data_IF_330939491107
#
_entry.id   IF_330939491107
#
_cell.length_a   1.000
_cell.length_b   1.000
_cell.length_c   1.000
_cell.angle_alpha   90.00
_cell.angle_beta   90.00
_cell.angle_gamma   90.00
#
_symmetry.space_group_name_H-M   'P 1'
#
loop_
_entity.id
_entity.type
_entity.pdbx_description
1 polymer ?
#
# COMPACT_ATOMS: atom_id res chain seq x y z
N UNK A 1 8.54 9.34 9.34
CA UNK A 1 9.74 9.48 9.21
C UNK A 1 11.30 10.23 9.55
N UNK A 2 10.98 11.40 9.56
CA UNK A 2 11.91 12.10 9.94
C UNK A 2 12.30 11.71 11.88
N UNK A 3 13.82 12.26 11.79
CA UNK A 3 14.40 11.50 13.12
C UNK A 3 13.91 9.92 13.18
N UNK A 4 13.80 9.21 12.23
CA UNK A 4 13.43 7.61 12.40
C UNK A 4 13.82 7.31 11.14
N UNK A 5 14.96 7.26 10.12
CA UNK A 5 15.56 7.02 9.50
C UNK A 5 17.21 7.08 9.73
N UNK A 6 17.75 6.44 10.29
CA UNK A 6 19.05 6.19 10.69
C UNK A 6 20.14 6.72 9.85
N UNK A 7 19.94 5.57 9.06
CA UNK A 7 20.52 5.03 7.54
C UNK A 7 20.61 6.65 6.32
N UNK A 8 19.83 7.29 6.57
CA UNK A 8 19.34 8.23 5.45
C UNK A 8 19.94 9.52 5.93
N UNK A 9 21.30 10.31 4.87
CA UNK A 9 21.24 11.70 5.55
C UNK A 9 20.58 12.77 5.00
N UNK A 10 19.74 12.52 4.13
CA UNK A 10 18.76 13.33 3.35
C UNK A 10 18.05 12.41 3.43
N UNK A 11 16.47 13.16 4.09
CA UNK A 11 15.00 13.03 3.38
C UNK A 11 14.18 13.88 2.62
N UNK A 12 13.82 13.41 1.00
CA UNK A 12 13.13 14.08 0.39
C UNK A 12 11.57 13.56 -0.09
N UNK A 13 10.40 14.21 0.19
CA UNK A 13 9.06 13.33 -0.02
C UNK A 13 8.77 14.19 -1.63
N UNK A 14 8.76 13.20 -2.12
CA UNK A 14 7.29 13.46 -3.44
C UNK A 14 6.06 13.43 -2.87
N UNK A 15 6.13 14.87 -3.94
CA UNK A 15 4.43 14.73 -4.14
C UNK A 15 3.93 14.45 -5.29
N UNK A 16 2.75 13.38 -5.56
CA UNK A 16 2.41 12.68 -6.79
C UNK A 16 0.99 13.38 -6.53
N UNK A 17 0.28 13.67 -7.92
CA UNK A 17 -0.94 13.04 -8.14
C UNK A 17 -1.52 12.27 -8.48
N UNK A 18 -2.20 11.46 -7.47
CA UNK A 18 -2.15 10.24 -7.27
C UNK A 18 -4.11 10.66 -6.61
N UNK A 19 -4.50 11.54 -7.08
CA UNK A 19 -6.08 11.52 -6.93
C UNK A 19 -6.85 10.86 -8.29
N UNK A 20 -6.10 12.19 -9.48
CA UNK A 20 -6.28 12.44 -11.13
C UNK A 20 -6.00 11.29 -11.96
N UNK A 21 -4.83 10.51 -11.52
CA UNK A 21 -3.88 9.55 -12.52
C UNK A 21 -4.07 8.03 -11.70
N UNK A 22 -4.35 7.17 -12.07
CA UNK A 22 -3.77 5.69 -11.76
C UNK A 22 -2.27 5.82 -12.63
N UNK A 23 -2.60 3.99 -11.57
CA UNK A 23 -0.72 3.37 -11.64
C UNK A 23 -0.17 2.85 -12.79
N UNK A 24 -1.14 2.68 -13.82
CA UNK A 24 -0.91 2.61 -15.18
C UNK A 24 -0.20 3.77 -16.11
N UNK A 25 -0.50 4.81 -15.67
CA UNK A 25 -0.10 5.90 -16.02
C UNK A 25 1.16 6.25 -16.11
N UNK A 26 1.68 6.29 -17.82
CA UNK A 26 3.02 6.64 -17.84
C UNK A 26 3.76 7.70 -17.21
N UNK A 27 3.37 8.65 -17.48
CA UNK A 27 3.39 10.01 -17.15
C UNK A 27 3.80 9.77 -15.18
N UNK A 28 3.06 9.58 -14.86
CA UNK A 28 3.20 9.21 -13.39
C UNK A 28 3.81 8.18 -13.16
N UNK A 29 4.19 7.00 -14.06
CA UNK A 29 5.59 6.31 -13.74
C UNK A 29 6.58 6.49 -13.99
N UNK A 30 6.96 7.99 -15.16
CA UNK A 30 7.85 8.44 -15.03
C UNK A 30 8.64 9.98 -13.85
N UNK A 31 7.42 10.13 -13.58
CA UNK A 31 7.91 11.03 -12.26
C UNK A 31 8.49 10.40 -11.28
N UNK A 32 8.08 9.06 -10.98
CA UNK A 32 8.49 7.87 -9.52
C UNK A 32 9.94 7.80 -10.03
N UNK A 33 9.85 7.17 -11.57
CA UNK A 33 11.21 7.53 -11.84
C UNK A 33 12.22 8.56 -11.29
N UNK A 34 11.95 9.55 -11.94
CA UNK A 34 13.16 10.71 -11.96
C UNK A 34 12.64 10.82 -10.57
N UNK A 35 12.46 10.71 -9.37
CA UNK A 35 13.05 10.47 -7.84
C UNK A 35 13.16 9.61 -7.29
N UNK A 36 13.21 8.13 -8.02
CA UNK A 36 13.77 6.94 -7.57
C UNK A 36 15.09 6.98 -7.96
N UNK A 37 16.13 8.03 -8.20
CA UNK A 37 17.35 8.42 -8.22
C UNK A 37 17.73 8.17 -7.19
N UNK A 38 17.38 7.67 -5.81
CA UNK A 38 17.89 7.59 -4.32
C UNK A 38 18.65 6.63 -4.32
N UNK A 39 19.07 6.60 -2.83
CA UNK A 39 19.66 5.14 -2.59
C UNK A 39 18.47 4.09 -2.32
N UNK A 40 17.60 4.90 -1.27
CA UNK A 40 16.23 4.30 -0.71
C UNK A 40 15.32 5.36 -0.90
N UNK A 41 14.20 4.18 -1.70
CA UNK A 41 13.10 4.70 -2.20
C UNK A 41 12.11 4.21 -1.00
N UNK A 42 11.53 4.50 -1.01
CA UNK A 42 10.04 4.26 0.25
C UNK A 42 8.94 4.41 -0.39
N UNK A 43 8.10 3.57 -0.40
CA UNK A 43 6.46 3.22 -1.37
C UNK A 43 5.44 3.20 -0.31
N UNK A 44 4.33 3.95 -0.42
CA UNK A 44 2.93 3.85 0.58
C UNK A 44 1.80 3.32 -0.34
N UNK A 45 1.11 2.62 -0.36
CA UNK A 45 -0.31 2.15 -0.82
C UNK A 45 0.01 2.22 -2.33
N UNK A 46 -0.90 3.26 -2.85
CA UNK A 46 -0.70 2.84 -4.62
C UNK A 46 0.46 3.41 -5.04
N UNK A 47 1.34 3.90 -4.47
CA UNK A 47 2.56 4.43 -4.87
C UNK A 47 3.61 3.05 -5.11
N UNK A 48 3.35 2.18 -4.54
CA UNK A 48 4.42 0.76 -4.55
C UNK A 48 3.90 0.18 -5.88
N UNK A 49 2.56 0.09 -6.02
CA UNK A 49 2.05 -0.74 -7.25
C UNK A 49 2.70 0.87 -8.54
N UNK A 50 2.50 1.86 -8.69
CA UNK A 50 2.81 2.79 -9.48
C UNK A 50 4.60 2.34 -9.78
N UNK A 51 5.50 2.31 -8.71
CA UNK A 51 6.62 1.96 -8.55
C UNK A 51 6.91 0.52 -9.60
N UNK A 52 5.92 -0.48 -8.85
CA UNK A 52 6.61 -1.94 -9.44
C UNK A 52 5.88 -2.04 -10.42
N UNK A 53 4.66 -1.40 -11.41
CA UNK A 53 4.49 -1.11 -12.63
C UNK A 53 6.15 -0.34 -13.50
N UNK A 54 6.01 0.58 -13.01
CA UNK A 54 7.22 1.52 -13.89
C UNK A 54 8.80 0.73 -14.04
N UNK A 55 8.62 -0.13 -13.19
CA UNK A 55 10.08 -1.30 -12.88
C UNK A 55 9.82 -2.00 -14.20
N UNK A 56 8.50 -2.97 -14.03
CA UNK A 56 7.67 -4.02 -15.13
C UNK A 56 7.82 -3.61 -16.58
N UNK A 57 7.49 -1.93 -16.57
CA UNK A 57 7.27 -1.83 -17.96
C UNK A 57 8.80 -1.32 -18.55
N UNK A 58 9.33 -1.08 -17.72
CA UNK A 58 11.18 -0.77 -18.11
C UNK A 58 11.16 0.99 -17.99
N UNK A 59 10.45 1.72 -17.21
CA UNK A 59 10.28 2.71 -17.45
C UNK A 59 11.59 3.20 -16.61
N UNK A 60 11.91 2.70 -15.79
CA UNK A 60 13.13 2.64 -15.04
C UNK A 60 13.69 1.14 -14.61
N UNK A 61 14.91 1.61 -13.93
CA UNK A 61 15.46 0.50 -13.20
C UNK A 61 16.02 0.94 -11.63
N UNK A 62 16.30 -0.08 -10.90
CA UNK A 62 17.40 0.50 -9.90
C UNK A 62 18.31 0.25 -10.03
N UNK A 63 19.49 0.78 -9.54
CA UNK A 63 21.11 0.61 -9.61
C UNK A 63 21.24 -0.66 -8.10
N UNK A 64 22.34 -1.14 -8.72
CA UNK A 64 22.48 -1.93 -7.31
C UNK A 64 22.84 -1.45 -6.07
N UNK A 65 22.72 -0.16 -5.86
CA UNK A 65 23.20 0.37 -4.98
C UNK A 65 21.53 0.93 -3.85
N UNK A 66 20.84 0.55 -4.97
CA UNK A 66 19.03 1.42 -4.39
C UNK A 66 18.24 0.06 -4.34
N UNK A 67 17.96 0.37 -2.81
CA UNK A 67 16.92 -0.26 -2.03
C UNK A 67 14.99 -0.12 -1.36
N UNK A 68 14.33 -1.08 -2.09
CA UNK A 68 12.69 -0.43 -2.16
C UNK A 68 12.37 -1.08 -1.13
N UNK A 69 11.74 -0.66 -0.58
CA UNK A 69 10.86 -0.74 1.10
C UNK A 69 9.46 -0.08 0.65
N UNK A 70 8.37 -0.95 0.54
CA UNK A 70 7.21 -0.96 0.68
C UNK A 70 6.45 -0.85 1.18
N UNK A 71 4.99 -0.44 1.89
CA UNK A 71 4.65 -0.20 2.88
C UNK A 71 2.97 -0.36 2.29
N UNK A 72 2.65 -1.40 2.63
CA UNK A 72 0.69 -1.78 2.38
C UNK A 72 0.49 -1.58 0.88
N UNK A 73 0.95 -2.13 -0.08
CA UNK A 73 0.90 -1.66 -1.40
C UNK A 73 -0.32 -2.18 -1.91
N UNK A 74 -1.34 -1.93 -2.98
CA UNK A 74 -2.07 -3.03 -3.24
C UNK A 74 -2.33 -3.66 -4.16
N UNK A 75 -0.71 -5.05 -4.15
CA UNK A 75 0.08 -5.38 -5.65
C UNK A 75 -1.28 -6.66 -5.90
N UNK A 76 -2.02 -7.16 -5.72
CA UNK A 76 -3.59 -7.32 -6.51
C UNK A 76 -4.54 -6.00 -6.43
N UNK A 77 -4.82 -5.05 -6.32
CA UNK A 77 -6.02 -4.32 -5.72
C UNK A 77 -6.30 -4.24 -4.46
N UNK A 78 -7.90 -3.59 -4.13
CA UNK A 78 -8.21 -3.39 -2.72
C UNK A 78 -9.57 -3.63 -3.38
N UNK A 79 -10.36 -4.24 -2.42
CA UNK A 79 -11.57 -4.56 -2.47
C UNK A 79 -12.53 -3.38 -1.70
N UNK A 80 -11.67 -2.57 -0.90
CA UNK A 80 -12.52 -1.10 -0.61
C UNK A 80 -12.68 -0.21 -1.74
N UNK A 81 -12.03 -0.77 -2.62
CA UNK A 81 -12.37 0.15 -4.13
C UNK A 81 -13.51 -0.46 -4.97
N UNK A 82 -13.87 -1.81 -4.76
CA UNK A 82 -14.51 -2.76 -5.63
C UNK A 82 -16.19 -2.23 -4.68
N UNK A 83 -15.88 -2.28 -3.61
CA UNK A 83 -17.04 -1.97 -2.47
C UNK A 83 -17.54 -0.21 -2.97
N UNK A 84 -16.79 0.44 -3.51
CA UNK A 84 -17.15 2.04 -3.63
C UNK A 84 -17.60 2.09 -4.64
N UNK A 85 -17.17 0.66 -5.66
CA UNK A 85 -17.35 1.04 -7.30
C UNK A 85 -18.93 0.21 -7.41
N UNK A 86 -18.93 -0.98 -6.97
CA UNK A 86 -20.53 -1.43 -6.53
C UNK A 86 -21.44 0.45 -6.07
N UNK A 87 -20.97 0.86 -4.90
CA UNK A 87 -21.83 1.82 -4.14
C UNK A 87 -21.92 2.44 -5.26
N UNK A 88 -21.27 3.42 -6.30
CA UNK A 88 -21.10 4.39 -7.08
C UNK A 88 -22.12 3.64 -8.49
N UNK A 89 -22.11 2.57 -8.57
CA UNK A 89 -23.23 2.19 -9.78
C UNK A 89 -24.53 1.65 -9.37
N UNK A 90 -24.73 1.35 -8.15
CA UNK A 90 -26.51 1.12 -7.82
C UNK A 90 -26.44 1.68 -7.19
N UNK A 91 -27.02 3.26 -7.16
CA UNK A 91 -27.63 4.54 -6.37
C UNK A 91 -27.92 3.68 -4.64
N UNK A 92 -27.81 2.79 -4.61
CA UNK A 92 -28.05 1.71 -3.04
C UNK A 92 -27.22 1.20 -2.07
N UNK A 93 -26.16 1.72 -2.03
CA UNK A 93 -25.22 1.32 -0.60
C UNK A 93 -25.86 1.43 0.52
N UNK A 94 -25.62 0.60 1.31
CA UNK A 94 -25.17 0.65 2.66
C UNK A 94 -23.94 1.41 3.22
N UNK A 95 -23.48 2.13 2.46
CA UNK A 95 -22.28 2.54 3.01
C UNK A 95 -22.73 3.80 3.81
N UNK A 96 -22.08 3.98 5.30
CA UNK A 96 -22.01 5.13 6.15
C UNK A 96 -21.28 6.68 5.59
N UNK A 97 -21.61 7.56 6.17
CA UNK A 97 -20.98 8.69 5.44
C UNK A 97 -19.44 8.78 6.10
N UNK A 98 -19.30 7.99 7.30
CA UNK A 98 -17.83 7.69 7.64
C UNK A 98 -16.86 6.74 6.77
N UNK A 99 -17.72 5.64 6.26
CA UNK A 99 -17.03 4.81 5.12
C UNK A 99 -16.54 5.95 3.92
N UNK A 100 -17.49 6.51 3.77
CA UNK A 100 -17.77 7.39 1.90
C UNK A 100 -16.02 8.35 2.77
N UNK A 101 -15.75 8.69 3.78
CA UNK A 101 -15.07 9.78 3.91
C UNK A 101 -13.74 8.94 4.06
N UNK A 102 -13.48 7.85 4.64
CA UNK A 102 -12.27 6.73 4.23
C UNK A 102 -12.05 6.33 2.75
N UNK A 103 -12.74 6.01 2.13
CA UNK A 103 -12.46 5.29 1.11
C UNK A 103 -12.84 5.88 -0.15
N UNK A 104 -13.35 7.14 0.31
CA UNK A 104 -13.46 7.80 -1.34
C UNK A 104 -15.23 7.77 -1.48
N UNK A 105 -15.27 9.08 -1.97
CA UNK A 105 -17.04 9.68 -2.67
C UNK A 105 -17.14 9.05 -4.02
N UNK A 106 -18.17 9.48 -4.24
CA UNK A 106 -19.08 9.49 -5.82
C UNK A 106 -19.16 10.27 -6.12
N UNK A 107 -18.39 10.45 -7.78
CA UNK A 107 -17.57 9.43 -9.15
C UNK A 107 -16.80 9.78 -7.90
N UNK A 108 -15.81 8.17 -7.60
CA UNK A 108 -14.63 7.48 -7.33
C UNK A 108 -13.59 8.30 -8.54
N UNK A 109 -12.47 9.19 -7.72
CA UNK A 109 -11.04 9.45 -8.80
C UNK A 109 -10.67 8.22 -9.79
N UNK A 110 -10.00 9.14 -10.24
CA UNK A 110 -9.12 7.95 -11.54
C UNK A 110 -8.12 7.23 -10.91
N UNK A 111 -7.42 7.61 -9.69
CA UNK A 111 -6.20 6.93 -9.02
C UNK A 111 -6.75 5.59 -8.16
N UNK A 112 -8.16 6.03 -7.40
CA UNK A 112 -8.80 5.25 -6.90
C UNK A 112 -9.72 3.87 -7.65
N UNK A 113 -10.32 4.59 -8.77
CA UNK A 113 -10.69 3.11 -9.72
C UNK A 113 -9.82 2.79 -10.70
N UNK A 114 -8.13 2.79 -10.64
CA UNK A 114 -6.99 2.00 -10.98
C UNK A 114 -7.30 0.79 -10.55
N UNK A 115 -6.88 1.07 -8.79
CA UNK A 115 -6.49 0.01 -7.93
C UNK A 115 -7.92 -1.26 -7.29
N UNK A 116 -8.84 -0.90 -7.99
CA UNK A 116 -9.95 -2.00 -8.30
C UNK A 116 -9.01 -3.43 -8.46
N UNK A 117 -9.68 -4.75 -7.51
CA UNK A 117 -9.33 -6.10 -7.36
C UNK A 117 -9.49 -6.80 -8.33
N UNK A 118 -7.78 -7.46 -8.55
CA UNK A 118 -7.16 -8.13 -9.59
C UNK A 118 -8.48 -9.38 -10.06
N UNK A 119 -8.55 -9.70 -10.97
CA UNK A 119 -9.70 -10.19 -11.17
C UNK A 119 -11.35 -10.41 -10.60
N UNK A 120 -11.32 -8.94 -10.03
CA UNK A 120 -13.01 -8.89 -9.62
C UNK A 120 -13.73 -8.28 -10.60
N UNK A 121 -14.63 -8.07 -10.43
CA UNK A 121 -16.36 -7.38 -11.31
C UNK A 121 -15.76 -6.23 -11.97
N UNK A 122 -15.03 -5.55 -11.44
CA UNK A 122 -15.20 -4.51 -12.09
C UNK A 122 -13.40 -4.55 -13.09
N UNK A 123 -12.64 -5.19 -12.75
CA UNK A 123 -11.49 -5.82 -13.43
C UNK A 123 -11.43 -5.90 -15.11
N UNK A 124 -10.35 -6.35 -15.92
CA UNK A 124 -10.68 -6.17 -16.77
C UNK A 124 -9.09 -6.89 -17.31
N UNK A 125 -8.62 -7.91 -18.51
CA UNK A 125 -7.55 -8.63 -18.40
C UNK A 125 -6.33 -7.70 -19.41
N UNK A 126 -6.71 -6.54 -19.46
CA UNK A 126 -5.73 -5.79 -19.37
C UNK A 126 -5.17 -5.13 -17.95
N UNK A 127 -6.21 -4.82 -17.34
CA UNK A 127 -5.51 -4.70 -15.83
C UNK A 127 -4.99 -5.69 -14.96
N UNK A 128 -5.29 -7.27 -15.36
CA UNK A 128 -5.15 -8.13 -14.46
C UNK A 128 -4.33 -8.24 -15.01
N UNK A 129 -3.25 -8.39 -16.24
CA UNK A 129 -2.21 -8.35 -17.00
C UNK A 129 -1.04 -7.32 -16.46
N UNK A 130 -1.48 -6.23 -16.31
CA UNK A 130 -0.72 -5.39 -15.21
C UNK A 130 -0.15 -5.65 -13.93
N UNK A 131 -1.49 -6.22 -13.25
CA UNK A 131 -1.04 -6.40 -11.85
C UNK A 131 0.48 -7.67 -11.83
N UNK A 132 0.14 -8.71 -12.63
CA UNK A 132 0.65 -9.59 -12.79
C UNK A 132 1.98 -9.47 -13.14
N UNK A 133 2.53 -8.23 -13.94
CA UNK A 133 3.65 -7.81 -14.58
C UNK A 133 4.46 -6.88 -13.60
N UNK A 134 3.49 -6.06 -12.48
CA UNK A 134 3.31 -5.11 -11.42
C UNK A 134 4.30 -6.04 -10.39
N UNK A 135 3.51 -6.86 -10.06
CA UNK A 135 3.66 -8.31 -8.73
C UNK A 135 5.20 -8.92 -9.05
N UNK A 136 5.49 -9.32 -10.72
CA UNK A 136 6.49 -10.23 -11.12
C UNK A 136 7.61 -9.17 -10.41
N UNK A 137 7.89 -7.91 -11.22
CA UNK A 137 8.57 -6.67 -10.72
C UNK A 137 8.92 -6.09 -8.99
N UNK A 138 7.90 -6.48 -8.46
CA UNK A 138 7.84 -6.33 -6.84
C UNK A 138 8.88 -7.49 -6.73
N UNK A 139 8.14 -8.17 -6.62
CA UNK A 139 8.85 -9.86 -5.82
C UNK A 139 10.88 -9.60 -6.06
N UNK A 140 10.60 -9.23 -7.37
CA UNK A 140 12.17 -9.16 -8.03
C UNK A 140 12.80 -7.78 -7.38
N UNK A 141 12.19 -6.87 -7.00
CA UNK A 141 13.37 -5.76 -6.56
C UNK A 141 12.89 -5.16 -5.32
N UNK A 142 12.19 -5.26 -4.81
CA UNK A 142 11.96 -4.79 -3.02
C UNK A 142 12.41 -5.65 -2.50
N UNK A 143 13.46 -4.78 -1.10
CA UNK A 143 14.04 -5.44 -0.64
C UNK A 143 13.15 -5.79 1.30
N UNK A 144 12.39 -4.98 0.97
CA UNK A 144 11.76 -4.97 2.42
C UNK A 144 10.23 -4.39 2.65
N UNK A 145 9.57 -5.17 3.12
CA UNK A 145 8.16 -4.79 3.16
C UNK A 145 7.39 -4.96 4.24
N UNK A 146 6.51 -3.91 4.30
CA UNK A 146 5.55 -3.88 5.63
C UNK A 146 4.33 -4.17 5.19
N UNK A 147 3.22 -5.48 5.51
CA UNK A 147 2.19 -5.98 4.93
C UNK A 147 1.26 -6.33 6.29
N UNK A 148 0.48 -5.29 6.47
CA UNK A 148 -0.53 -5.67 8.18
C UNK A 148 -1.56 -6.54 7.64
N UNK A 149 -1.51 -7.29 8.54
CA UNK A 149 -2.98 -8.29 8.55
C UNK A 149 -4.12 -8.34 9.70
N UNK A 150 -3.71 -6.82 10.04
CA UNK A 150 -5.19 -6.34 10.62
C UNK A 150 -5.33 -4.73 10.68
N UNK A 151 -6.39 -4.37 10.40
CA UNK A 151 -7.26 -2.99 10.25
C UNK A 151 -7.44 -2.35 11.76
N UNK A 152 -7.35 -3.38 13.15
CA UNK A 152 -6.81 -2.55 14.22
C UNK A 152 -5.46 -2.37 14.51
N UNK A 153 -5.46 -0.84 14.46
CA UNK A 153 -4.16 -0.58 14.55
C UNK A 153 -3.64 -0.02 16.07
N UNK A 154 -2.83 1.33 15.76
CA UNK A 154 -2.67 2.13 16.87
C UNK A 154 -3.77 3.01 17.37
N UNK A 155 -3.85 3.33 18.65
CA UNK A 155 -5.04 4.23 19.03
C UNK A 155 -5.04 5.77 18.66
N UNK A 156 -5.29 5.89 17.77
CA UNK A 156 -5.41 7.18 17.21
C UNK A 156 -6.79 7.40 16.12
N UNK A 157 -7.30 8.90 15.89
CA UNK A 157 -7.75 9.31 14.89
C UNK A 157 -8.66 8.54 13.90
N UNK A 158 -7.76 7.63 13.26
CA UNK A 158 -7.76 6.90 11.80
C UNK A 158 -7.99 5.54 12.68
N UNK A 159 -8.29 4.60 13.58
CA UNK A 159 -8.52 3.83 14.56
C UNK A 159 -9.86 3.62 14.36
N UNK A 160 -10.68 4.39 14.32
CA UNK A 160 -12.51 3.95 13.87
C UNK A 160 -12.95 3.94 12.45
N UNK A 161 -12.40 4.78 11.94
CA UNK A 161 -12.34 4.20 10.51
C UNK A 161 -11.67 3.21 9.65
N UNK A 162 -11.09 3.00 10.21
CA UNK A 162 -9.90 1.53 10.03
C UNK A 162 -10.94 0.40 10.18
N UNK A 163 -11.13 0.41 11.33
CA UNK A 163 -12.23 -0.38 12.14
C UNK A 163 -12.99 -0.84 11.55
N UNK A 164 -13.85 0.30 10.64
CA UNK A 164 -15.13 0.23 10.07
C UNK A 164 -14.89 -0.50 8.79
N UNK A 165 -14.38 0.21 8.10
CA UNK A 165 -13.55 -0.22 6.56
C UNK A 165 -13.39 -1.72 6.90
N UNK A 166 -12.24 -2.29 8.25
CA UNK A 166 -12.07 -3.23 7.95
C UNK A 166 -13.26 -4.37 8.16
N UNK A 167 -14.21 -4.11 8.71
CA UNK A 167 -15.53 -4.84 9.35
C UNK A 167 -16.41 -4.61 8.26
N UNK A 168 -16.86 -4.04 7.46
CA UNK A 168 -18.15 -3.43 6.49
C UNK A 168 -17.54 -4.04 5.01
N UNK A 169 -16.71 -3.77 4.22
CA UNK A 169 -15.98 -4.07 3.15
C UNK A 169 -16.02 -5.73 3.35
N UNK A 170 -16.48 -6.40 2.13
CA UNK A 170 -16.28 -7.34 1.69
C UNK A 170 -15.19 -7.99 1.43
N UNK A 171 -13.89 -7.87 2.20
CA UNK A 171 -12.66 -8.15 2.06
C UNK A 171 -12.85 -10.27 1.71
N UNK A 172 -11.35 -10.58 1.07
CA UNK A 172 -11.31 -11.54 0.47
C UNK A 172 -10.57 -12.18 2.16
N UNK A 173 -10.72 -11.79 2.80
CA UNK A 173 -10.20 -12.20 4.41
C UNK A 173 -10.29 -11.36 5.26
N UNK A 174 -10.47 -12.08 7.04
CA UNK A 174 -10.11 -11.03 7.76
C UNK A 174 -8.65 -10.50 7.87
N UNK A 175 -7.67 -11.14 6.97
CA UNK A 175 -5.99 -10.35 7.26
C UNK A 175 -6.39 -9.18 6.19
N UNK A 176 -6.47 -7.90 6.46
CA UNK A 176 -6.64 -7.14 5.97
C UNK A 176 -6.03 -5.63 7.15
N UNK A 177 -5.36 -4.36 6.34
CA UNK A 177 -5.27 -3.39 6.75
C UNK A 177 -6.25 -1.95 6.88
N UNK A 178 -7.55 -2.27 6.66
CA UNK A 178 -8.73 -1.62 6.88
C UNK A 178 -8.93 -1.54 4.99
N UNK A 179 -7.99 -1.22 4.01
CA UNK A 179 -7.97 -0.97 2.72
C UNK A 179 -7.60 -1.85 2.06
N UNK A 180 -6.50 -2.68 2.39
CA UNK A 180 -5.56 -3.40 2.03
C UNK A 180 -5.80 -4.55 2.24
N UNK A 181 -5.82 -5.99 1.43
CA UNK A 181 -5.72 -7.39 2.25
C UNK A 181 -4.93 -7.35 2.32
N UNK A 182 -3.86 -8.42 3.38
CA UNK A 182 -2.30 -8.77 3.57
C UNK A 182 -2.39 -9.96 1.97
N UNK A 183 -2.84 -10.32 1.84
CA UNK A 183 -2.63 -11.54 -0.01
C UNK A 183 -2.20 -10.32 -0.70
N UNK A 184 -2.94 -9.60 -1.33
CA UNK A 184 -2.74 -8.16 -2.17
C UNK A 184 -1.25 -7.20 -1.58
N UNK A 185 -1.17 -7.21 -0.59
CA UNK A 185 0.03 -6.41 -0.17
C UNK A 185 1.21 -7.45 -0.48
N UNK A 186 1.13 -8.76 -0.60
CA UNK A 186 2.14 -9.64 -0.54
C UNK A 186 2.27 -9.54 -2.16
N UNK A 187 1.78 -9.45 -3.00
CA UNK A 187 2.22 -9.41 -4.45
C UNK A 187 2.78 -10.82 -4.83
N UNK A 188 2.31 -11.75 -3.74
CA UNK A 188 2.92 -13.28 -4.35
C UNK A 188 4.68 -13.32 -3.95
N UNK A 189 4.90 -12.57 -2.90
CA UNK A 189 6.13 -12.92 -1.51
C UNK A 189 5.39 -13.71 -0.92
N UNK A 190 6.51 -14.83 -0.48
CA UNK A 190 6.24 -15.91 0.28
C UNK A 190 5.52 -15.33 1.53
N UNK A 191 4.45 -15.38 2.51
CA UNK A 191 4.23 -15.34 3.88
C UNK A 191 5.05 -15.91 4.75
N UNK A 192 5.46 -16.96 4.71
CA UNK A 192 6.50 -17.14 5.32
C UNK A 192 7.74 -16.74 5.84
N UNK A 193 7.89 -15.44 4.82
CA UNK A 193 8.91 -14.38 5.08
C UNK A 193 9.05 -13.38 5.81
N UNK A 194 7.14 -13.07 6.51
CA UNK A 194 6.90 -11.95 7.09
C UNK A 194 6.73 -12.69 9.02
N UNK A 195 7.45 -11.87 9.51
CA UNK A 195 7.52 -12.13 10.83
C UNK A 195 6.83 -10.90 11.20
N UNK A 196 6.59 -10.65 12.63
CA UNK A 196 5.38 -9.75 13.29
C UNK A 196 6.30 -9.17 14.76
N UNK A 197 7.58 -9.40 14.14
CA UNK A 197 8.46 -8.24 14.81
C UNK A 197 8.95 -7.74 14.08
N UNK A 198 9.32 -5.97 14.69
CA UNK A 198 9.89 -5.26 14.33
C UNK A 198 11.20 -5.09 13.35
N UNK A 199 12.46 -6.11 13.48
CA UNK A 199 13.72 -6.33 13.43
C UNK A 199 13.35 -7.30 11.78
N UNK A 200 12.46 -8.27 11.66
CA UNK A 200 12.16 -8.72 10.57
C UNK A 200 11.82 -7.66 9.57
N UNK A 201 12.41 -7.59 8.32
CA UNK A 201 13.02 -7.00 6.91
C UNK A 201 11.29 -7.05 6.60
N UNK A 202 10.63 -8.48 6.00
CA UNK A 202 9.34 -8.53 5.88
C UNK A 202 8.69 -8.14 7.65
N UNK A 203 7.88 -7.70 7.29
CA UNK A 203 7.76 -7.21 8.39
C UNK A 203 5.89 -7.11 8.43
N UNK A 204 5.08 -8.29 9.19
CA UNK A 204 3.63 -8.63 9.34
C UNK A 204 2.94 -7.63 10.37
N UNK A 205 2.74 -6.37 10.73
CA UNK A 205 2.41 -5.89 11.99
C UNK A 205 0.93 -5.56 12.17
N UNK A 206 0.10 -5.80 13.13
CA UNK A 206 -1.02 -5.40 13.44
C UNK A 206 -1.48 -3.73 13.95
N UNK A 207 -0.89 -3.50 12.20
CA UNK A 207 -1.60 -1.65 11.94
C UNK A 207 -2.03 -1.67 11.09
N UNK A 208 -3.17 -0.62 11.22
CA UNK A 208 -4.30 0.07 9.98
C UNK A 208 -3.14 0.93 8.89
N UNK A 209 -4.08 0.97 7.75
CA UNK A 209 -3.47 1.57 6.78
C UNK A 209 -2.96 3.04 6.73
N UNK A 210 -3.11 3.68 7.82
CA UNK A 210 -2.91 4.81 8.33
C UNK A 210 -1.68 4.98 9.27
N UNK A 211 -1.46 3.48 9.81
CA UNK A 211 -0.24 3.76 11.18
C UNK A 211 0.95 2.87 9.83
N UNK A 212 0.85 2.38 8.69
CA UNK A 212 1.38 1.83 7.79
C UNK A 212 2.58 2.80 7.50
N UNK A 213 1.76 4.15 7.03
CA UNK A 213 2.11 4.89 6.72
C UNK A 213 2.92 6.57 7.46
N UNK A 214 2.84 5.48 9.15
CA UNK A 214 3.70 6.31 10.06
C UNK A 214 3.07 7.55 10.33
N UNK A 215 2.04 7.57 10.51
CA UNK A 215 0.95 8.80 10.94
C UNK A 215 0.91 9.18 12.45
N UNK A 216 1.10 7.77 12.73
CA UNK A 216 0.50 7.85 14.62
C UNK A 216 2.01 7.14 15.36
N UNK A 217 2.87 6.83 15.18
CA UNK A 217 4.05 6.63 16.04
C UNK A 217 4.22 5.37 15.52
N UNK A 218 4.98 4.94 17.20
CA UNK A 218 4.72 3.36 17.59
C UNK A 218 4.32 3.04 19.01
N UNK A 219 3.41 1.87 19.16
CA UNK A 219 3.08 1.39 20.06
C UNK A 219 3.69 1.11 21.33
N UNK A 220 3.34 0.93 22.34
CA UNK A 220 3.90 1.24 23.59
C UNK A 220 4.60 -0.43 23.62
N UNK A 221 3.61 -1.35 23.31
CA UNK A 221 4.05 -2.61 24.31
C UNK A 221 3.97 -3.63 22.91
N UNK A 222 3.53 -3.74 22.16
CA UNK A 222 3.88 -5.16 21.32
C UNK A 222 4.78 -4.85 19.94
N UNK A 223 5.62 -5.77 19.68
CA UNK A 223 6.65 -5.62 18.66
C UNK A 223 6.05 -5.61 17.17
N UNK A 224 4.74 -5.94 17.21
CA UNK A 224 3.58 -5.89 15.96
C UNK A 224 3.31 -4.41 16.08
N UNK A 225 3.77 -3.06 16.71
CA UNK A 225 3.10 -2.33 16.38
C UNK A 225 4.28 -0.94 16.86
N UNK A 226 5.27 -0.88 15.90
CA UNK A 226 5.96 -0.05 16.16
C UNK A 226 7.09 0.14 14.36
N UNK A 227 6.15 0.44 13.46
CA UNK A 227 6.01 0.78 12.27
C UNK A 227 7.46 2.09 12.10
N UNK A 228 7.80 2.77 13.04
CA UNK A 228 8.63 4.09 13.10
C UNK A 228 9.98 2.61 13.47
N UNK A 229 10.05 2.38 15.04
CA UNK A 229 11.01 1.31 15.21
C UNK A 229 11.60 0.50 14.25
N UNK A 230 11.00 -0.07 13.13
CA UNK A 230 11.08 -1.08 12.33
C UNK A 230 11.56 -0.39 11.54
N UNK A 231 11.47 0.58 10.52
CA UNK A 231 12.26 1.39 9.87
C UNK A 231 13.38 1.79 9.88
N UNK A 232 13.99 2.33 11.97
CA UNK A 232 14.65 2.67 11.66
C UNK A 232 15.73 1.47 12.07
N UNK A 233 15.73 0.41 12.47
CA UNK A 233 16.42 -1.04 12.38
C UNK A 233 16.50 -1.51 11.44
N UNK A 234 15.84 -1.32 10.10
CA UNK A 234 15.75 -1.98 9.00
C UNK A 234 17.29 -1.71 8.26
N UNK A 235 17.86 -3.01 7.98
CA UNK A 235 19.28 -3.24 7.21
C UNK A 235 19.35 -2.95 5.83
N UNK A 236 19.49 -1.95 5.28
CA UNK A 236 19.52 -2.26 4.03
C UNK A 236 20.92 -1.72 2.82
#
# INVERSE_FOLDING_TARGET
MHGHAPCCSTIKYAVMNTEDVGWTNDTLQHKYCDYALSTIVVTHSMGGLVMAHALATGKCRFSDTTSWVSLSPPMAGSMAVDYLMGACHNEKSDITEWLFDLVGQCPSTTARKSTIYEGGEFSSPSIDAAYAAAQKAYRENVAAAMCSDSYVGLFSTYQATCILAGTMIPHKSKKNDGLVEFDSCLGGLDENLFGNHYLDTFYRPKLNHADTAFLNGDGILKNSQKPRKWFECLQL
#
